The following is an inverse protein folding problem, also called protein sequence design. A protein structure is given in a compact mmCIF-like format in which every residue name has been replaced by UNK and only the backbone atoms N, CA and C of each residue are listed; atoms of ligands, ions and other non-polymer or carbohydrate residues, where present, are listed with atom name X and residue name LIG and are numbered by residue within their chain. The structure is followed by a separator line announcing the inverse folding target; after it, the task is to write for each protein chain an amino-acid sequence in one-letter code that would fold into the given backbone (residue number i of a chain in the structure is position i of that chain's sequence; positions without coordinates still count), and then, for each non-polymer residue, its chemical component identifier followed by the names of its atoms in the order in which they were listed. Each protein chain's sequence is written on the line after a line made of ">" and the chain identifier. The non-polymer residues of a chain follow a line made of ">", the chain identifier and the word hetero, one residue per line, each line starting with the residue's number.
data_IF_956881356967
#
_entry.id   IF_956881356967
#
_cell.length_a   1.000
_cell.length_b   1.000
_cell.length_c   1.000
_cell.angle_alpha   90.00
_cell.angle_beta   90.00
_cell.angle_gamma   90.00
#
_symmetry.space_group_name_H-M   'P 1'
#
loop_
_entity.id
_entity.type
_entity.pdbx_description
1 polymer ?
#
# COMPACT_ATOMS: atom_id res chain seq x y z
N UNK A 1 -30.28 47.93 -2.52
CA UNK A 1 -30.23 46.43 -1.68
C UNK A 1 -29.79 45.38 -2.54
N UNK A 2 -28.54 45.59 -2.93
CA UNK A 2 -28.07 44.45 -3.31
C UNK A 2 -27.85 43.20 -3.19
N UNK A 3 -28.46 42.16 -3.29
CA UNK A 3 -28.32 40.77 -2.51
C UNK A 3 -27.19 40.18 -3.14
N UNK A 4 -26.11 39.62 -2.46
CA UNK A 4 -24.94 39.10 -3.03
C UNK A 4 -25.11 37.53 -2.11
N UNK A 5 -25.39 36.77 -3.60
CA UNK A 5 -25.75 35.63 -3.35
C UNK A 5 -24.29 34.79 -3.41
N UNK A 6 -23.69 33.99 -1.89
CA UNK A 6 -22.33 33.51 -1.76
C UNK A 6 -22.72 32.41 -2.99
N UNK A 7 -22.09 32.11 -3.80
CA UNK A 7 -21.21 30.72 -4.38
C UNK A 7 -20.62 29.99 -3.05
N UNK A 8 -21.23 29.28 -2.31
CA UNK A 8 -20.28 28.30 -1.50
C UNK A 8 -20.86 27.14 -1.99
N UNK A 9 -20.43 26.06 -3.15
CA UNK A 9 -20.94 24.41 -3.30
C UNK A 9 -20.31 23.94 -4.57
N UNK A 10 -18.65 24.14 -4.40
CA UNK A 10 -18.35 23.28 -5.82
C UNK A 10 -16.69 22.78 -5.02
N UNK A 11 -16.40 23.04 -3.50
CA UNK A 11 -14.90 22.23 -3.26
C UNK A 11 -15.20 20.91 -2.83
N UNK A 12 -15.98 20.25 -3.07
CA UNK A 12 -16.61 18.83 -2.95
C UNK A 12 -16.64 17.51 -3.43
N UNK A 13 -16.09 18.34 -5.23
CA UNK A 13 -16.62 17.26 -6.53
C UNK A 13 -15.16 16.92 -6.55
N UNK A 14 -14.23 17.22 -6.50
CA UNK A 14 -12.75 16.95 -7.24
C UNK A 14 -11.78 15.64 -6.66
N UNK A 15 -12.44 15.26 -5.24
CA UNK A 15 -11.78 14.05 -4.83
C UNK A 15 -12.70 12.65 -5.10
N UNK A 16 -13.80 13.11 -5.76
CA UNK A 16 -14.42 11.32 -6.50
C UNK A 16 -14.12 10.70 -7.37
N UNK A 17 -13.22 10.72 -7.60
CA UNK A 17 -12.33 10.42 -9.22
C UNK A 17 -11.26 10.05 -8.87
N UNK A 18 -10.91 8.26 -9.30
CA UNK A 18 -9.84 7.31 -9.65
C UNK A 18 -9.08 7.88 -10.86
N UNK A 19 -8.03 8.25 -10.54
CA UNK A 19 -6.75 8.23 -11.69
C UNK A 19 -6.52 6.97 -11.91
N UNK A 20 -6.38 6.23 -12.69
CA UNK A 20 -5.88 4.64 -14.09
C UNK A 20 -4.76 5.27 -14.66
N UNK A 21 -3.75 5.07 -14.84
CA UNK A 21 -3.10 5.08 -15.65
C UNK A 21 -2.33 4.22 -16.42
N UNK A 22 -3.22 3.80 -17.05
CA UNK A 22 -2.20 2.23 -18.02
C UNK A 22 -1.57 2.85 -19.19
N UNK A 23 -0.90 2.65 -19.88
CA UNK A 23 0.12 2.46 -21.42
C UNK A 23 -0.07 4.02 -21.76
N UNK A 24 0.83 4.89 -20.34
CA UNK A 24 0.69 6.20 -20.58
C UNK A 24 0.07 6.88 -20.83
N UNK A 25 -1.55 6.21 -20.72
CA UNK A 25 -3.21 7.09 -21.07
C UNK A 25 -3.79 7.41 -19.06
N UNK A 26 -3.78 8.09 -19.04
CA UNK A 26 -4.58 8.44 -17.58
C UNK A 26 -6.33 8.51 -17.94
N UNK A 27 -7.00 7.95 -17.18
CA UNK A 27 -8.38 8.07 -16.98
C UNK A 27 -8.87 8.20 -15.92
N UNK A 28 -10.25 8.99 -15.91
CA UNK A 28 -10.82 8.92 -14.39
C UNK A 28 -11.85 8.31 -14.43
N UNK A 29 -12.13 7.79 -13.32
CA UNK A 29 -13.00 6.24 -13.01
C UNK A 29 -13.66 7.31 -11.97
N UNK A 30 -14.91 7.49 -11.92
CA UNK A 30 -16.16 7.94 -10.97
C UNK A 30 -16.60 6.51 -9.94
N UNK A 31 -17.08 7.09 -8.81
CA UNK A 31 -17.49 6.16 -8.19
C UNK A 31 -19.08 6.03 -8.81
N UNK A 32 -20.00 6.74 -9.70
CA UNK A 32 -21.11 6.95 -10.41
C UNK A 32 -20.77 5.51 -11.62
N UNK A 33 -19.77 5.90 -11.94
CA UNK A 33 -19.37 5.15 -13.11
C UNK A 33 -18.59 3.30 -13.02
N UNK A 34 -17.83 3.25 -12.20
CA UNK A 34 -18.23 1.66 -11.30
C UNK A 34 -18.85 1.12 -11.25
N UNK A 35 -20.26 1.91 -9.80
CA UNK A 35 -20.87 1.63 -9.35
C UNK A 35 -22.20 1.34 -10.58
N UNK A 36 -22.07 1.86 -11.49
CA UNK A 36 -22.91 1.41 -12.82
C UNK A 36 -22.57 -0.11 -13.56
N UNK A 37 -21.32 -0.46 -13.22
CA UNK A 37 -20.75 -1.56 -14.41
C UNK A 37 -21.61 -2.35 -14.40
N UNK A 38 -21.58 -2.83 -15.21
CA UNK A 38 -22.27 -4.73 -15.29
C UNK A 38 -21.85 -5.59 -14.52
N UNK A 39 -20.65 -5.61 -14.45
CA UNK A 39 -19.75 -6.47 -13.44
C UNK A 39 -19.77 -6.47 -11.87
N UNK A 40 -19.90 -5.30 -11.62
CA UNK A 40 -20.05 -4.15 -10.43
C UNK A 40 -20.89 -5.27 -9.04
N UNK A 41 -20.27 -6.21 -8.13
CA UNK A 41 -21.22 -7.05 -7.50
C UNK A 41 -21.15 -6.97 -6.25
N UNK A 42 -21.75 -6.87 -5.04
CA UNK A 42 -21.82 -7.31 -3.53
C UNK A 42 -21.16 -8.18 -3.28
N UNK A 43 -19.66 -8.15 -3.14
CA UNK A 43 -18.66 -9.14 -2.37
C UNK A 43 -18.70 -9.13 -0.72
N UNK A 44 -18.57 -10.25 -0.36
CA UNK A 44 -18.32 -10.49 1.48
C UNK A 44 -16.88 -10.85 1.35
N UNK A 45 -16.13 -10.31 2.55
CA UNK A 45 -15.21 -10.23 2.81
C UNK A 45 -14.45 -10.84 3.98
N UNK A 46 -14.19 -12.03 4.06
CA UNK A 46 -14.56 -12.65 6.01
C UNK A 46 -13.49 -12.23 6.64
N UNK A 47 -12.67 -11.72 6.52
CA UNK A 47 -11.89 -11.08 7.94
C UNK A 47 -10.88 -9.89 6.29
N UNK A 48 -11.38 -8.77 6.62
CA UNK A 48 -11.14 -7.55 5.91
C UNK A 48 -10.13 -7.22 6.83
N UNK A 49 -8.43 -6.78 6.42
CA UNK A 49 -7.13 -6.34 7.27
C UNK A 49 -7.55 -4.58 7.76
N UNK A 50 -8.54 -4.04 7.23
CA UNK A 50 -7.96 -2.64 7.49
C UNK A 50 -9.61 -2.55 8.52
N UNK A 51 -10.64 -2.76 8.53
CA UNK A 51 -11.54 -2.93 9.83
C UNK A 51 -11.40 -4.18 10.57
N UNK A 52 -10.45 -5.27 10.01
CA UNK A 52 -10.48 -6.01 11.54
C UNK A 52 -11.89 -7.07 11.67
N UNK A 53 -12.85 -7.21 10.87
CA UNK A 53 -13.76 -7.59 10.85
C UNK A 53 -14.57 -7.99 9.42
N UNK A 54 -15.41 -9.00 9.42
CA UNK A 54 -16.10 -9.12 8.06
C UNK A 54 -16.85 -8.03 7.47
N UNK A 55 -16.93 -7.63 5.96
CA UNK A 55 -17.33 -6.53 5.48
C UNK A 55 -18.06 -7.17 4.53
N UNK A 56 -19.41 -6.38 3.96
CA UNK A 56 -19.71 -6.15 2.70
C UNK A 56 -19.25 -5.15 1.62
N UNK A 57 -19.04 -5.23 0.59
CA UNK A 57 -18.45 -3.98 -0.25
C UNK A 57 -19.13 -4.22 -1.56
N UNK A 58 -19.61 -3.02 -2.32
CA UNK A 58 -20.05 -2.89 -3.84
C UNK A 58 -18.53 -3.08 -4.22
N UNK A 59 -18.10 -4.10 -4.76
CA UNK A 59 -16.62 -3.81 -5.79
C UNK A 59 -16.81 -4.49 -7.29
N UNK A 60 -16.16 -4.07 -8.12
CA UNK A 60 -15.89 -4.57 -9.23
C UNK A 60 -14.28 -5.79 -9.06
N UNK A 61 -14.25 -6.80 -10.37
CA UNK A 61 -13.55 -7.13 -10.63
C UNK A 61 -12.31 -5.98 -11.18
N UNK A 62 -11.27 -5.88 -10.39
CA UNK A 62 -9.70 -5.33 -10.49
C UNK A 62 -9.19 -5.89 -12.11
N UNK A 63 -8.89 -6.91 -11.82
CA UNK A 63 -8.57 -7.29 -13.00
C UNK A 63 -9.03 -7.18 -14.38
N UNK A 64 -10.24 -6.88 -14.51
CA UNK A 64 -10.63 -6.70 -15.29
C UNK A 64 -11.03 -4.88 -15.83
N UNK A 65 -11.11 -4.02 -14.56
CA UNK A 65 -10.62 -2.99 -14.89
C UNK A 65 -9.43 -2.35 -15.76
N UNK A 66 -8.46 -3.24 -15.11
CA UNK A 66 -7.36 -2.90 -15.94
C UNK A 66 -6.87 -3.26 -17.33
N UNK A 67 -7.93 -4.54 -17.63
CA UNK A 67 -8.07 -4.94 -19.13
C UNK A 67 -6.50 -5.80 -19.28
N UNK A 68 -6.62 -6.25 -20.37
CA UNK A 68 -5.59 -7.35 -20.96
C UNK A 68 -4.33 -7.04 -21.12
N UNK A 69 -3.80 -5.59 -21.56
CA UNK A 69 -2.72 -5.13 -22.28
C UNK A 69 -1.51 -4.49 -21.27
N UNK A 70 -1.67 -5.16 -19.98
CA UNK A 70 -0.98 -5.27 -19.10
C UNK A 70 0.90 -5.65 -19.49
N UNK A 71 1.98 -5.25 -18.99
CA UNK A 71 2.73 -5.34 -19.49
C UNK A 71 3.34 -6.93 -18.72
N UNK A 72 4.42 -7.64 -19.27
CA UNK A 72 4.63 -9.25 -18.76
C UNK A 72 5.38 -8.89 -17.03
N UNK A 73 6.17 -8.15 -17.10
CA UNK A 73 6.73 -7.56 -15.76
C UNK A 73 6.35 -6.29 -15.26
N UNK A 74 6.46 -5.80 -13.91
CA UNK A 74 6.73 -4.69 -13.60
C UNK A 74 5.29 -4.92 -11.80
N UNK A 75 5.35 -3.41 -11.59
CA UNK A 75 4.07 -3.27 -10.43
C UNK A 75 3.05 -2.39 -11.08
N UNK A 76 1.84 -2.59 -10.48
CA UNK A 76 1.08 -1.63 -10.14
C UNK A 76 1.22 -0.83 -9.06
N UNK A 77 1.66 0.27 -9.20
CA UNK A 77 1.47 1.14 -8.11
C UNK A 77 0.20 2.10 -7.56
N UNK A 78 -0.27 2.09 -6.45
CA UNK A 78 -1.57 2.65 -5.74
C UNK A 78 -0.90 3.94 -5.05
N UNK A 79 -1.37 4.90 -5.39
CA UNK A 79 -1.22 6.13 -4.18
C UNK A 79 -2.48 6.45 -3.48
N UNK A 80 -2.30 6.72 -2.27
CA UNK A 80 -3.62 7.17 -1.42
C UNK A 80 -3.34 8.19 -1.36
N UNK A 81 -4.52 8.76 -0.58
CA UNK A 81 -4.51 10.23 -0.05
C UNK A 81 -3.43 11.03 0.96
N UNK A 82 -3.05 9.95 1.84
CA UNK A 82 -2.26 10.14 2.55
C UNK A 82 -1.06 10.12 2.41
N UNK A 83 -0.81 9.82 1.09
CA UNK A 83 0.59 9.32 0.30
C UNK A 83 1.40 8.28 0.12
N UNK A 84 0.60 7.16 1.33
CA UNK A 84 0.78 5.76 0.99
C UNK A 84 0.64 5.51 -0.10
N UNK A 85 1.76 4.85 -0.85
CA UNK A 85 2.03 4.12 -2.15
C UNK A 85 2.22 2.95 -2.28
N UNK A 86 1.87 2.10 -2.34
CA UNK A 86 1.80 0.38 -2.22
C UNK A 86 2.23 -0.06 -3.67
N UNK A 87 3.06 -1.02 -3.95
CA UNK A 87 3.84 -1.84 -4.49
C UNK A 87 3.25 -3.01 -5.14
N UNK A 88 1.87 -3.65 -6.08
CA UNK A 88 1.78 -4.66 -6.31
C UNK A 88 2.53 -5.26 -7.33
N UNK A 89 2.81 -6.66 -7.28
CA UNK A 89 3.23 -7.58 -8.35
C UNK A 89 2.09 -7.45 -9.44
N UNK A 90 2.40 -7.41 -10.73
CA UNK A 90 1.43 -7.59 -12.11
C UNK A 90 0.60 -8.92 -12.10
N UNK A 91 1.11 -9.55 -11.82
CA UNK A 91 1.43 -11.36 -11.40
C UNK A 91 -0.23 -11.25 -10.73
N UNK A 92 -0.30 -10.42 -9.30
CA UNK A 92 -0.96 -11.09 -7.98
C UNK A 92 -1.90 -9.97 -8.78
N UNK A 93 -2.29 -8.64 -9.33
CA UNK A 93 -3.37 -7.95 -9.69
C UNK A 93 -3.74 -8.51 -10.97
N UNK A 94 -3.60 -9.28 -11.95
CA UNK A 94 -3.99 -10.54 -12.48
C UNK A 94 -4.81 -11.39 -13.03
N UNK A 95 -4.81 -11.33 -11.36
CA UNK A 95 -5.56 -12.83 -10.96
C UNK A 95 -6.98 -12.99 -11.02
N UNK A 96 -7.84 -13.62 -11.95
CA UNK A 96 -8.99 -13.88 -12.20
C UNK A 96 -9.66 -15.07 -11.55
N UNK A 97 -8.70 -15.91 -11.27
CA UNK A 97 -9.34 -17.66 -10.99
C UNK A 97 -9.19 -18.03 -9.35
N UNK A 98 -10.86 -18.15 -8.91
CA UNK A 98 -11.26 -18.01 -7.66
C UNK A 98 -9.99 -19.14 -6.65
N UNK A 99 -9.12 -19.82 -7.63
CA UNK A 99 -8.09 -20.90 -6.82
C UNK A 99 -7.54 -20.44 -5.80
N UNK A 100 -6.83 -18.49 -6.21
CA UNK A 100 -5.80 -18.20 -5.27
C UNK A 100 -6.64 -16.64 -4.74
N UNK A 101 -6.23 -15.74 -4.19
CA UNK A 101 -6.20 -14.23 -3.73
C UNK A 101 -6.52 -13.84 -5.38
N UNK A 102 -8.12 -13.01 -5.60
CA UNK A 102 -8.49 -12.30 -6.23
C UNK A 102 -8.78 -10.99 -5.91
N UNK A 103 -8.31 -10.40 -6.87
CA UNK A 103 -8.26 -8.71 -6.54
C UNK A 103 -9.34 -7.68 -6.72
N UNK A 104 -10.40 -7.28 -5.83
CA UNK A 104 -11.31 -6.40 -6.03
C UNK A 104 -11.68 -4.40 -5.89
N UNK A 105 -12.16 -4.37 -6.48
CA UNK A 105 -11.35 -2.53 -6.54
C UNK A 105 -13.16 -1.85 -5.96
N UNK A 106 -13.11 -2.52 -4.36
CA UNK A 106 -14.36 -2.01 -3.59
C UNK A 106 -14.62 -0.38 -3.46
N UNK A 107 -16.01 -0.09 -4.11
CA UNK A 107 -16.57 1.57 -4.48
C UNK A 107 -16.84 1.54 -3.31
N UNK A 108 -17.14 2.89 -2.29
CA UNK A 108 -17.64 3.44 -1.03
C UNK A 108 -18.99 4.42 -2.10
N UNK A 109 -20.43 3.66 -1.74
CA UNK A 109 -21.17 4.25 -2.44
C UNK A 109 -21.88 5.40 -1.38
N UNK A 110 -21.91 6.96 -1.48
CA UNK A 110 -22.08 8.09 -0.87
C UNK A 110 -23.27 8.01 -0.33
N UNK A 111 -24.31 6.94 -1.00
CA UNK A 111 -25.64 6.68 -0.03
C UNK A 111 -25.69 5.99 1.06
N UNK A 112 -24.74 4.78 0.82
CA UNK A 112 -24.02 4.19 2.13
C UNK A 112 -22.70 4.27 2.08
N UNK A 113 -22.55 5.04 2.90
CA UNK A 113 -21.04 4.77 3.58
C UNK A 113 -20.40 4.12 4.34
N UNK A 114 -19.45 3.64 3.90
CA UNK A 114 -18.90 2.60 5.35
C UNK A 114 -18.58 2.96 6.15
N UNK A 115 -18.37 2.54 7.64
CA UNK A 115 -17.63 2.84 9.06
C UNK A 115 -16.65 3.53 8.88
N UNK A 116 -16.46 4.13 9.77
CA UNK A 116 -15.34 4.05 10.28
C UNK A 116 -14.23 3.13 10.75
N UNK A 117 -12.45 3.57 10.33
CA UNK A 117 -11.61 2.55 10.36
C UNK A 117 -11.14 2.42 11.82
N UNK A 118 -10.95 1.51 12.58
CA UNK A 118 -10.82 1.35 13.72
C UNK A 118 -9.29 2.06 13.91
N UNK A 119 -10.23 3.66 15.21
CA UNK A 119 -9.05 4.21 15.80
C UNK A 119 -8.83 5.37 15.17
N UNK A 120 -9.09 5.58 13.67
CA UNK A 120 -9.55 6.74 12.53
C UNK A 120 -11.20 6.99 12.65
N UNK A 121 -10.79 9.19 12.10
CA UNK A 121 -11.90 9.25 11.96
C UNK A 121 -12.82 9.49 10.32
N UNK A 122 -12.15 8.53 9.92
CA UNK A 122 -12.52 8.34 8.21
C UNK A 122 -12.74 6.74 7.63
N UNK A 123 -13.19 6.27 6.68
CA UNK A 123 -13.18 4.93 6.29
C UNK A 123 -12.28 4.71 5.06
N UNK A 124 -12.40 3.58 4.87
CA UNK A 124 -11.54 2.84 3.90
C UNK A 124 -11.81 3.59 2.45
N UNK A 125 -13.00 4.42 1.91
CA UNK A 125 -13.81 4.81 0.88
C UNK A 125 -12.49 6.13 0.36
N UNK A 126 -12.42 6.80 -0.79
CA UNK A 126 -13.92 6.07 -1.99
C UNK A 126 -13.61 4.71 -2.54
N UNK A 127 -12.34 4.08 -2.60
CA UNK A 127 -11.11 3.46 -3.45
C UNK A 127 -10.83 2.53 -2.65
N UNK A 128 -10.82 1.17 -2.04
CA UNK A 128 -10.43 0.25 -1.59
C UNK A 128 -10.17 -0.99 -2.32
N UNK A 129 -8.85 -1.63 -2.30
CA UNK A 129 -8.56 -2.89 -2.78
C UNK A 129 -8.54 -3.55 -1.86
N UNK A 130 -9.30 -4.87 -1.99
CA UNK A 130 -10.07 -5.77 -1.12
C UNK A 130 -9.45 -7.10 -2.18
N UNK A 131 -9.40 -8.53 -1.26
CA UNK A 131 -8.89 -9.71 -1.69
C UNK A 131 -9.95 -10.65 -1.36
N UNK A 132 -10.49 -11.77 -2.70
CA UNK A 132 -11.03 -12.82 -2.35
C UNK A 132 -10.10 -14.21 -2.55
N UNK A 133 -10.74 -15.29 -2.22
CA UNK A 133 -10.31 -16.27 -2.61
C UNK A 133 -9.83 -17.19 -1.27
N UNK A 134 -9.38 -18.28 -1.24
CA UNK A 134 -8.59 -19.02 -0.45
C UNK A 134 -7.10 -18.48 -0.05
N UNK A 135 -6.24 -17.98 -0.34
CA UNK A 135 -5.08 -17.05 -0.48
C UNK A 135 -5.01 -15.61 -0.24
N UNK A 136 -6.15 -15.16 0.34
CA UNK A 136 -6.31 -14.05 0.25
C UNK A 136 -5.78 -13.51 1.71
N UNK A 137 -5.75 -14.44 3.24
CA UNK A 137 -4.88 -14.21 3.84
C UNK A 137 -3.34 -14.23 3.71
N UNK A 138 -3.07 -14.72 2.56
CA UNK A 138 -1.38 -14.54 2.10
C UNK A 138 -0.80 -13.21 1.77
N UNK A 139 -1.70 -12.36 1.21
CA UNK A 139 -1.73 -11.34 1.52
C UNK A 139 -1.36 -10.53 1.95
N UNK A 140 0.23 -9.68 1.60
CA UNK A 140 0.40 -8.99 2.77
C UNK A 140 -0.66 -7.19 3.09
N UNK A 141 -0.64 -6.82 4.23
CA UNK A 141 -1.20 -5.91 4.76
C UNK A 141 -1.53 -4.54 3.97
N UNK A 142 -0.09 -4.62 3.33
CA UNK A 142 0.19 -3.27 2.73
C UNK A 142 -0.20 -3.57 1.37
N UNK A 143 -0.80 -4.57 0.93
CA UNK A 143 -1.07 -4.75 -0.42
C UNK A 143 -2.68 -5.14 -0.77
N UNK A 144 -3.34 -4.36 0.37
CA UNK A 144 -4.22 -3.86 0.83
C UNK A 144 -4.95 -2.34 0.79
N UNK A 145 -4.11 -1.46 -0.17
CA UNK A 145 -4.20 0.35 -0.37
C UNK A 145 -5.65 0.48 -0.12
N UNK A 146 -6.25 1.37 0.60
CA UNK A 146 -7.67 1.88 0.80
C UNK A 146 -7.35 3.31 0.95
N UNK A 147 -8.30 3.98 0.28
CA UNK A 147 -7.97 5.65 0.43
C UNK A 147 -7.21 5.70 -0.92
N UNK A 148 -7.74 5.26 -2.25
CA UNK A 148 -6.90 5.24 -3.36
C UNK A 148 -7.00 6.51 -4.05
N UNK A 149 -6.46 7.06 -4.79
CA UNK A 149 -6.57 8.49 -5.65
C UNK A 149 -6.01 8.08 -6.69
N UNK A 150 -4.71 7.31 -7.00
CA UNK A 150 -4.64 6.82 -8.44
C UNK A 150 -3.78 5.31 -8.24
N UNK A 151 -3.58 5.17 -9.49
CA UNK A 151 -3.33 3.43 -9.69
C UNK A 151 -2.32 3.93 -10.98
N UNK A 152 -1.34 2.90 -11.67
CA UNK A 152 -0.57 3.69 -12.42
C UNK A 152 0.50 2.46 -12.11
N UNK A 153 1.33 1.81 -13.59
CA UNK A 153 2.01 0.25 -14.13
C UNK A 153 3.32 1.80 -13.92
N UNK A 154 3.93 0.79 -12.96
CA UNK A 154 5.43 1.15 -12.91
C UNK A 154 6.13 -0.31 -13.29
N UNK A 155 7.50 -0.22 -13.58
CA UNK A 155 8.94 -0.73 -13.64
C UNK A 155 9.14 -1.26 -12.36
N UNK A 156 9.69 -2.64 -12.34
CA UNK A 156 9.82 -2.83 -10.90
C UNK A 156 10.56 -1.93 -9.87
N UNK A 157 10.45 -1.63 -8.70
CA UNK A 157 11.06 -0.83 -7.86
C UNK A 157 12.79 -0.76 -7.49
N UNK A 158 12.88 -2.19 -7.96
CA UNK A 158 14.45 -2.49 -8.26
C UNK A 158 15.21 -1.77 -9.52
N UNK A 159 14.19 -1.85 -10.36
CA UNK A 159 14.37 -1.02 -12.02
C UNK A 159 14.44 0.15 -11.68
N UNK A 160 13.30 1.01 -11.21
CA UNK A 160 13.10 2.32 -10.74
C UNK A 160 14.28 2.91 -9.69
N UNK A 161 14.56 2.05 -8.63
CA UNK A 161 15.71 3.03 -7.96
C UNK A 161 16.75 1.61 -7.68
N UNK A 162 17.56 0.99 -8.22
CA UNK A 162 18.88 0.24 -8.53
C UNK A 162 19.42 0.69 -7.12
N UNK A 163 19.35 1.69 -6.36
CA UNK A 163 19.85 1.87 -5.38
C UNK A 163 19.45 1.19 -4.06
N UNK A 164 18.27 0.61 -4.13
CA UNK A 164 17.46 -0.28 -3.17
C UNK A 164 18.61 -1.87 -3.34
N UNK A 165 19.06 -2.23 -4.57
CA UNK A 165 19.62 -3.45 -4.64
C UNK A 165 20.24 -3.46 -3.97
N UNK A 166 20.76 -5.25 -3.19
CA UNK A 166 21.85 -5.36 -2.62
C UNK A 166 22.50 -6.11 -3.62
N UNK A 167 23.82 -6.15 -2.93
CA UNK A 167 24.88 -6.66 -4.13
C UNK A 167 24.74 -7.69 -4.60
N UNK A 168 25.13 -7.88 -6.13
CA UNK A 168 25.05 -9.38 -6.70
C UNK A 168 25.84 -10.65 -5.74
N UNK A 169 26.83 -10.12 -5.70
CA UNK A 169 28.22 -11.22 -5.34
C UNK A 169 27.62 -10.95 -3.84
N UNK A 170 26.63 -10.21 -2.86
CA UNK A 170 25.91 -11.03 -1.72
C UNK A 170 25.95 -12.48 -1.45
N UNK A 171 26.14 -13.30 -1.15
CA UNK A 171 26.17 -14.73 -0.68
C UNK A 171 24.39 -15.01 -0.80
N UNK A 172 23.80 -15.87 -1.53
CA UNK A 172 22.16 -16.42 -2.17
C UNK A 172 21.29 -16.69 -0.73
N UNK A 173 22.21 -16.71 0.66
CA UNK A 173 21.43 -17.20 1.72
C UNK A 173 21.68 -15.72 2.64
N UNK A 174 22.29 -14.80 2.56
CA UNK A 174 22.54 -13.81 3.26
C UNK A 174 21.05 -13.06 3.50
N UNK A 175 20.68 -12.80 5.12
CA UNK A 175 19.50 -12.67 5.26
C UNK A 175 19.03 -11.03 4.89
N UNK A 176 20.08 -10.12 4.08
CA UNK A 176 19.50 -8.88 3.53
C UNK A 176 19.23 -9.13 2.61
N UNK A 177 19.36 -10.16 1.44
CA UNK A 177 18.43 -10.64 0.42
C UNK A 177 17.30 -10.69 0.65
N UNK A 178 16.45 -11.40 1.31
CA UNK A 178 15.32 -11.81 1.39
C UNK A 178 14.76 -10.28 2.28
N UNK A 179 15.64 -9.37 3.30
CA UNK A 179 15.00 -8.38 3.77
C UNK A 179 14.94 -7.53 2.95
N UNK A 180 15.44 -7.22 1.49
CA UNK A 180 15.17 -6.21 0.46
C UNK A 180 13.59 -6.49 -0.05
N UNK A 181 13.66 -7.98 -0.50
CA UNK A 181 12.37 -8.25 -0.98
C UNK A 181 11.07 -8.05 0.21
N UNK A 182 10.73 -8.09 1.26
CA UNK A 182 10.52 -7.65 2.64
C UNK A 182 10.18 -6.22 2.81
N UNK A 183 11.35 -5.57 2.55
CA UNK A 183 11.13 -3.83 2.54
C UNK A 183 10.40 -3.93 1.67
N UNK A 184 10.64 -3.54 0.05
CA UNK A 184 10.16 -3.13 -1.08
C UNK A 184 8.36 -3.88 -0.74
N UNK A 185 8.36 -4.76 -0.11
CA UNK A 185 6.74 -4.83 0.10
C UNK A 185 5.68 -4.23 1.49
N UNK A 186 6.56 -4.15 2.30
CA UNK A 186 6.43 -3.71 3.85
C UNK A 186 6.31 -2.40 3.87
N UNK A 187 7.81 -1.83 4.08
CA UNK A 187 8.26 -0.89 4.07
C UNK A 187 8.08 0.30 3.30
N UNK A 188 8.50 0.17 1.82
CA UNK A 188 8.55 0.84 1.10
C UNK A 188 6.81 1.47 0.35
N UNK A 189 6.07 0.79 0.88
CA UNK A 189 4.88 1.69 0.81
C UNK A 189 4.69 2.63 1.21
N UNK A 190 5.57 3.13 2.58
CA UNK A 190 5.43 4.29 3.66
C UNK A 190 6.48 5.03 3.65
N UNK A 191 7.46 4.24 3.90
CA UNK A 191 9.07 4.64 3.89
C UNK A 191 9.91 4.79 2.45
N UNK A 192 10.85 5.58 2.33
CA UNK A 192 11.37 5.71 1.32
C UNK A 192 13.36 5.63 2.18
N UNK A 193 14.40 5.33 1.21
CA UNK A 193 15.56 4.73 1.67
C UNK A 193 16.38 5.31 0.83
N UNK A 194 17.47 6.39 1.02
CA UNK A 194 18.22 6.75 0.75
C UNK A 194 17.23 7.24 -0.64
N UNK A 195 16.49 8.02 -0.65
CA UNK A 195 15.86 8.50 -1.02
C UNK A 195 14.83 7.96 -2.37
N UNK A 196 15.11 6.93 -2.51
CA UNK A 196 14.28 6.01 -3.39
C UNK A 196 12.91 5.49 -2.37
N UNK A 197 12.35 5.49 -3.59
CA UNK A 197 10.72 4.85 -3.01
C UNK A 197 9.85 6.25 -3.63
N UNK A 198 8.27 6.48 -3.64
CA UNK A 198 7.47 7.02 -3.98
C UNK A 198 6.30 7.91 -3.33
N UNK A 199 7.01 6.91 -1.94
CA UNK A 199 6.15 7.59 -0.95
C UNK A 199 6.46 8.56 -0.03
N UNK A 200 5.55 9.07 0.80
CA UNK A 200 5.81 10.45 1.60
C UNK A 200 4.89 10.05 3.29
N UNK A 201 4.64 9.06 3.17
CA UNK A 201 3.42 8.75 4.02
C UNK A 201 4.30 8.90 5.67
N UNK A 202 5.59 7.93 5.15
CA UNK A 202 6.81 8.53 6.77
C UNK A 202 8.08 8.72 6.01
N UNK A 203 9.38 8.75 7.23
CA UNK A 203 10.28 9.58 6.90
C UNK A 203 11.28 8.37 6.10
N UNK A 204 12.29 9.01 5.37
CA UNK A 204 13.15 8.08 4.67
C UNK A 204 14.36 7.95 5.67
N UNK A 205 14.51 6.42 5.94
CA UNK A 205 14.88 5.33 6.60
C UNK A 205 16.72 5.28 6.17
N UNK A 206 17.36 5.89 5.11
CA UNK A 206 18.48 6.27 5.49
C UNK A 206 19.04 7.83 5.44
N UNK A 207 18.13 8.74 5.47
CA UNK A 207 18.81 10.05 5.88
C UNK A 207 17.62 10.70 6.35
N UNK A 208 18.69 11.50 7.47
CA UNK A 208 19.66 11.66 7.38
C UNK A 208 20.59 10.32 8.04
N UNK A 209 19.93 9.90 9.24
CA UNK A 209 20.18 8.02 9.37
C UNK A 209 19.83 6.94 9.47
N UNK A 210 20.52 6.16 9.59
CA UNK A 210 19.47 4.72 9.10
C UNK A 210 19.27 4.58 11.15
N UNK A 211 18.02 3.89 11.00
CA UNK A 211 17.19 3.62 12.40
C UNK A 211 18.28 2.71 13.16
N UNK A 212 19.45 1.23 13.04
CA UNK A 212 19.98 0.62 13.01
C UNK A 212 21.21 1.60 13.89
N UNK A 213 21.60 3.28 13.32
CA UNK A 213 22.32 3.49 13.66
C UNK A 213 22.32 4.43 15.21
N UNK A 214 21.03 4.88 15.49
CA UNK A 214 20.25 5.12 16.53
C UNK A 214 19.24 4.90 17.43
N UNK A 215 18.83 3.81 16.86
CA UNK A 215 18.18 2.68 18.10
C UNK A 215 19.22 1.61 18.15
N UNK A 216 18.72 1.12 19.59
CA UNK A 216 19.15 0.40 20.07
C UNK A 216 18.77 -0.84 19.55
N UNK A 217 19.32 -2.24 18.93
CA UNK A 217 18.88 -3.72 18.38
C UNK A 217 17.24 -3.79 18.81
N UNK A 218 17.35 -4.37 20.26
CA UNK A 218 15.92 -4.56 21.17
C UNK A 218 15.33 -3.65 20.62
N UNK A 219 15.24 -2.57 20.69
CA UNK A 219 14.18 -1.24 20.70
C UNK A 219 13.70 -1.20 18.99
N UNK A 220 14.28 -1.30 18.25
CA UNK A 220 14.34 -1.25 16.70
C UNK A 220 13.26 -2.67 16.43
N UNK A 221 13.50 -3.52 16.94
CA UNK A 221 12.81 -4.54 16.45
C UNK A 221 11.22 -4.31 17.49
N UNK A 222 11.20 -4.20 18.40
CA UNK A 222 9.90 -3.43 19.39
C UNK A 222 9.08 -2.38 18.44
N UNK A 223 9.69 -1.60 17.65
CA UNK A 223 9.43 -0.44 17.50
C UNK A 223 8.61 -0.98 15.59
N UNK A 224 9.10 -1.56 15.14
CA UNK A 224 8.63 -1.95 13.90
C UNK A 224 7.58 -3.09 14.44
N UNK A 225 7.69 -4.08 15.42
CA UNK A 225 6.42 -5.10 15.87
C UNK A 225 5.59 -4.25 16.34
N UNK A 226 5.80 -3.11 17.05
CA UNK A 226 4.54 -2.37 17.85
C UNK A 226 4.84 -0.61 18.00
N UNK A 227 4.97 0.62 17.45
CA UNK A 227 5.77 1.27 17.55
C UNK A 227 5.22 2.09 18.73
N UNK A 228 3.93 1.76 19.30
CA UNK A 228 3.20 2.56 20.58
C UNK A 228 3.69 1.95 21.72
N UNK A 229 4.35 0.42 21.50
CA UNK A 229 4.82 -0.43 22.88
C UNK A 229 6.35 0.49 22.64
N UNK A 230 7.02 1.50 21.90
CA UNK A 230 8.08 1.89 22.60
C UNK A 230 7.87 3.78 22.75
N UNK A 231 6.41 4.01 21.90
CA UNK A 231 6.75 5.98 21.75
C UNK A 231 5.23 5.55 21.36
N UNK A 232 4.24 6.18 21.90
CA UNK A 232 3.04 6.38 21.72
C UNK A 232 2.78 8.51 21.47
N UNK A 233 2.58 9.03 20.47
CA UNK A 233 1.92 10.09 20.48
C UNK A 233 0.74 10.13 19.69
N UNK A 234 0.41 12.07 19.86
CA UNK A 234 -0.81 11.86 18.67
C UNK A 234 -0.25 12.14 17.58
N UNK A 235 -0.69 11.64 16.41
CA UNK A 235 -0.07 11.53 14.81
C UNK A 235 0.48 10.73 14.78
N UNK A 236 0.91 9.53 14.95
CA UNK A 236 1.61 8.53 15.14
C UNK A 236 0.91 7.43 14.21
N UNK A 237 1.03 7.52 12.85
CA UNK A 237 0.85 6.96 11.63
C UNK A 237 1.12 5.39 11.46
N UNK A 238 2.66 5.05 11.49
CA UNK A 238 3.44 3.92 11.61
C UNK A 238 2.61 2.67 12.14
N UNK A 239 1.76 1.69 11.89
CA UNK A 239 1.01 0.44 12.08
C UNK A 239 1.73 -0.26 12.82
N UNK A 240 1.19 -1.49 13.60
CA UNK A 240 2.13 -2.62 14.14
C UNK A 240 1.93 -3.42 12.90
N UNK A 241 2.93 -4.66 13.21
CA UNK A 241 3.44 -5.40 12.60
C UNK A 241 3.43 -6.79 13.17
N UNK A 242 2.34 -7.32 13.14
CA UNK A 242 1.66 -8.72 14.38
C UNK A 242 2.49 -10.19 14.19
N UNK A 243 3.01 -10.65 14.64
CA UNK A 243 3.68 -11.91 13.98
C UNK A 243 2.77 -12.66 12.93
N UNK A 244 1.75 -12.72 13.06
CA UNK A 244 0.98 -13.43 11.65
C UNK A 244 1.01 -12.59 10.38
N UNK A 245 1.47 -11.35 10.44
CA UNK A 245 1.83 -10.47 9.49
C UNK A 245 3.18 -10.50 9.07
N UNK A 246 4.10 -10.45 10.11
CA UNK A 246 5.31 -9.99 9.90
C UNK A 246 6.13 -11.19 10.64
N UNK A 247 6.52 -12.18 10.31
CA UNK A 247 7.44 -13.03 11.37
C UNK A 247 8.13 -12.71 12.20
N UNK A 248 9.04 -13.16 13.20
CA UNK A 248 10.19 -12.59 13.91
C UNK A 248 11.93 -13.26 13.10
N UNK A 249 11.77 -13.96 12.20
CA UNK A 249 12.16 -14.29 11.25
C UNK A 249 12.68 -13.04 9.92
N UNK A 250 11.69 -13.02 9.48
CA UNK A 250 11.02 -11.78 8.43
C UNK A 250 11.68 -10.49 8.78
N UNK A 251 11.01 -9.83 10.38
CA UNK A 251 11.53 -9.28 11.21
C UNK A 251 13.43 -9.03 10.99
N UNK A 252 14.20 -10.01 11.40
CA UNK A 252 15.60 -10.18 11.50
C UNK A 252 15.84 -9.91 10.04
N UNK A 253 15.06 -10.06 9.26
CA UNK A 253 15.67 -9.76 7.87
C UNK A 253 16.03 -8.42 7.39
N UNK A 254 14.84 -7.78 7.38
CA UNK A 254 13.93 -6.32 7.34
C UNK A 254 15.12 -5.62 8.27
N UNK A 255 15.59 -6.08 9.56
CA UNK A 255 16.74 -5.10 10.27
C UNK A 255 18.17 -5.77 9.45
N UNK A 256 17.99 -6.66 8.83
CA UNK A 256 20.14 -7.17 8.32
C UNK A 256 19.89 -6.44 6.94
N UNK A 257 19.01 -5.92 6.07
CA UNK A 257 18.73 -5.26 5.30
C UNK A 257 19.13 -3.86 5.16
N UNK A 258 18.41 -3.39 6.51
CA UNK A 258 18.87 -1.60 7.22
C UNK A 258 20.07 -1.64 7.81
N UNK A 259 20.33 -2.34 8.63
CA UNK A 259 21.83 -2.38 8.47
C UNK A 259 22.54 -2.48 7.50
N UNK A 260 22.39 -3.56 6.21
CA UNK A 260 23.08 -3.69 4.98
C UNK A 260 23.53 -2.05 4.35
N UNK A 261 22.03 -2.08 3.93
CA UNK A 261 22.05 -0.16 3.44
C UNK A 261 23.00 0.76 4.65
N UNK A 262 22.81 1.22 5.56
CA UNK A 262 23.69 1.94 6.85
C UNK A 262 25.18 2.05 6.04
N UNK A 263 25.71 0.54 6.11
CA UNK A 263 26.91 0.14 6.40
C UNK A 263 27.44 0.67 4.29
N UNK A 264 26.52 0.63 3.27
CA UNK A 264 26.81 0.51 2.44
C UNK A 264 26.60 2.28 1.78
N UNK A 265 26.35 3.31 2.79
CA UNK A 265 26.32 4.77 2.78
C UNK A 265 27.36 4.71 3.40
N UNK A 266 27.92 4.53 4.36
CA UNK A 266 28.93 4.84 5.57
C UNK A 266 30.18 4.88 4.12
N UNK A 267 29.96 4.02 3.19
CA UNK A 267 31.58 3.51 2.41
C UNK A 267 31.24 4.40 1.16
N UNK A 268 30.54 5.20 1.19
CA UNK A 268 30.11 6.01 -0.27
C UNK A 268 30.79 7.74 0.47
#
# INVERSE_FOLDING_TARGET
>A
MLLTVCLIGQRASAQSALELETDGTARALTRQTLLARPDAADIHVPRDIAYGKPMTFRAVPFADLLGDGLPADGVLETRAADGFAAQLPLELVRRRTPAGAVPWLAIEDPAHPWPKLPGKQVSAGPFYLVWLGPDASSVRGEQWPYQIVRITIESSPLARWPSLAVDAALPANDPARAGQRLFVTQCLACHRLDGAGSSHAGPDLNTPMNPVDYFQPAALRRYIRNPASVRDWPGRSMPAFPPDQLSDRELDQIVAYLAYMARRKAAR
#
